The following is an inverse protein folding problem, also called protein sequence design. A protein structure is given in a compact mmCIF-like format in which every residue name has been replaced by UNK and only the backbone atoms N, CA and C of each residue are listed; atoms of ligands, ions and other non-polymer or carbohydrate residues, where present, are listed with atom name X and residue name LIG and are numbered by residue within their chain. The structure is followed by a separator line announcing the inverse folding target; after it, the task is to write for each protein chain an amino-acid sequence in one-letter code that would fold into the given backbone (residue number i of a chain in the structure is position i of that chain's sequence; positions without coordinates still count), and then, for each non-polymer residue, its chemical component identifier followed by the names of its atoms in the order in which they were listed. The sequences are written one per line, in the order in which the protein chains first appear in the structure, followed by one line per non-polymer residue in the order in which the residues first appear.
data_IF_695944311356
#
_entry.id   IF_695944311356
#
_cell.length_a   1.000
_cell.length_b   1.000
_cell.length_c   1.000
_cell.angle_alpha   90.00
_cell.angle_beta   90.00
_cell.angle_gamma   90.00
#
_symmetry.space_group_name_H-M   'P 1'
#
loop_
_entity.id
_entity.type
_entity.pdbx_description
1 polymer ?
#
# COMPACT_ATOMS: atom_id res chain seq x y z
N UNK A 1 -4.92 3.96 22.44
CA UNK A 1 -3.41 3.72 21.62
C UNK A 1 -3.49 4.89 20.60
N UNK A 2 -2.75 5.30 21.30
CA UNK A 2 -2.28 6.87 20.16
C UNK A 2 -1.24 6.61 19.11
N UNK A 3 -1.19 6.77 18.23
CA UNK A 3 -0.54 7.00 17.08
C UNK A 3 0.19 8.11 16.48
N UNK A 4 1.59 8.43 17.31
CA UNK A 4 2.29 9.48 16.85
C UNK A 4 3.00 8.82 15.67
N UNK A 5 2.52 10.23 15.10
CA UNK A 5 3.71 11.06 14.04
C UNK A 5 3.85 9.79 12.55
N UNK A 6 2.96 8.80 12.08
CA UNK A 6 3.06 8.82 10.73
C UNK A 6 2.54 9.87 9.59
N UNK A 7 3.23 10.20 8.87
CA UNK A 7 3.41 11.17 7.37
C UNK A 7 2.01 10.81 7.30
N UNK A 8 1.16 10.98 7.10
CA UNK A 8 -0.34 10.93 6.35
C UNK A 8 -0.04 10.50 5.27
N UNK A 9 0.03 9.19 4.73
CA UNK A 9 0.08 8.83 3.33
C UNK A 9 -1.52 9.07 2.88
N UNK A 10 -1.32 9.26 1.73
CA UNK A 10 -2.66 9.96 0.93
C UNK A 10 -3.07 8.52 0.69
N UNK A 11 -2.53 7.19 0.24
CA UNK A 11 -3.06 5.94 0.12
C UNK A 11 -2.46 5.15 1.21
N UNK A 12 -3.19 4.34 1.65
CA UNK A 12 -3.23 3.06 2.85
C UNK A 12 -3.75 1.89 2.28
N UNK A 13 -3.16 0.85 1.99
CA UNK A 13 -3.40 -0.38 1.79
C UNK A 13 -3.83 -1.48 2.55
N UNK A 14 -4.61 -2.18 2.92
CA UNK A 14 -4.63 -3.06 4.04
C UNK A 14 -5.35 -4.32 3.81
N UNK A 15 -4.74 -5.46 3.96
CA UNK A 15 -5.53 -6.87 3.80
C UNK A 15 -6.03 -7.33 5.18
N UNK A 16 -7.31 -7.96 4.94
CA UNK A 16 -8.07 -8.28 5.77
C UNK A 16 -8.25 -9.44 5.73
N UNK A 17 -8.59 -10.18 6.91
CA UNK A 17 -8.60 -12.03 6.82
C UNK A 17 -10.06 -12.39 6.00
N UNK A 18 -10.71 -11.96 5.51
CA UNK A 18 -11.60 -12.36 4.55
C UNK A 18 -11.57 -12.38 3.23
N UNK A 19 -10.05 -12.40 2.83
CA UNK A 19 -9.71 -12.11 1.38
C UNK A 19 -10.09 -11.17 0.73
N UNK A 20 -10.64 -10.22 1.24
CA UNK A 20 -10.52 -8.80 0.76
C UNK A 20 -9.49 -7.48 0.92
N UNK A 21 -9.09 -7.09 0.21
CA UNK A 21 -7.69 -5.95 -0.15
C UNK A 21 -8.68 -4.10 0.32
N UNK A 22 -8.32 -3.75 1.22
CA UNK A 22 -8.92 -2.30 1.41
C UNK A 22 -7.69 -1.30 1.04
N UNK A 23 -8.17 -0.54 0.39
CA UNK A 23 -7.65 0.77 -0.55
C UNK A 23 -8.14 2.13 -0.24
N UNK A 24 -7.67 2.73 0.25
CA UNK A 24 -7.89 3.75 1.61
C UNK A 24 -7.27 5.45 0.94
N UNK A 25 -8.04 6.24 0.19
CA UNK A 25 -7.71 7.33 -0.30
C UNK A 25 -8.60 8.74 0.31
N UNK A 26 -7.71 9.53 1.19
CA UNK A 26 -8.94 10.34 2.23
C UNK A 26 -9.82 9.66 2.91
N UNK A 27 -10.82 9.97 2.45
CA UNK A 27 -11.76 9.62 3.23
C UNK A 27 -12.52 8.27 2.78
N UNK A 28 -12.43 8.02 1.11
CA UNK A 28 -12.56 6.59 -0.01
C UNK A 28 -12.16 6.02 0.67
N UNK A 29 -12.98 4.42 0.67
CA UNK A 29 -12.28 3.21 0.50
C UNK A 29 -13.12 2.45 -0.31
N UNK A 30 -11.99 1.64 -1.11
CA UNK A 30 -12.38 0.48 -2.40
C UNK A 30 -12.24 -0.56 -1.84
N UNK A 31 -13.08 -1.65 -1.80
CA UNK A 31 -13.14 -2.68 -1.36
C UNK A 31 -13.03 -3.61 -2.64
N UNK A 32 -11.90 -4.80 -3.04
CA UNK A 32 -11.40 -5.68 -3.86
C UNK A 32 -11.38 -6.77 -2.93
N UNK A 33 -11.50 -7.83 -4.34
CA UNK A 33 -11.08 -8.95 -3.81
C UNK A 33 -9.60 -9.39 -4.36
N UNK A 34 -9.29 -10.45 -3.16
CA UNK A 34 -7.59 -10.41 -3.52
C UNK A 34 -7.32 -10.34 -4.45
N UNK A 35 -7.93 -11.73 -5.36
CA UNK A 35 -7.46 -12.03 -6.80
C UNK A 35 -8.04 -10.63 -7.89
N UNK A 36 -9.14 -10.22 -7.73
CA UNK A 36 -9.22 -8.95 -8.54
C UNK A 36 -7.79 -7.91 -8.17
N UNK A 37 -7.45 -7.78 -7.25
CA UNK A 37 -6.31 -6.71 -6.69
C UNK A 37 -4.94 -7.24 -7.35
N UNK A 38 -4.42 -8.51 -7.80
CA UNK A 38 -3.61 -9.10 -8.22
C UNK A 38 -3.71 -8.18 -9.83
N UNK A 39 -4.59 -9.05 -10.33
CA UNK A 39 -4.47 -7.95 -11.86
C UNK A 39 -5.08 -6.07 -12.03
N UNK A 40 -5.63 -5.91 -10.40
CA UNK A 40 -5.45 -4.65 -10.75
C UNK A 40 -4.06 -3.77 -10.37
N UNK A 41 -3.13 -4.55 -9.64
CA UNK A 41 -2.22 -4.17 -9.48
C UNK A 41 -0.86 -4.40 -10.39
N UNK A 42 -1.26 -5.30 -11.60
CA UNK A 42 -0.38 -5.43 -12.89
C UNK A 42 -0.68 -4.35 -14.04
N UNK A 43 -1.96 -4.24 -13.82
CA UNK A 43 -2.46 -2.86 -14.46
C UNK A 43 -1.99 -1.32 -14.39
N UNK A 44 -2.05 -1.46 -12.60
CA UNK A 44 -1.10 0.09 -12.06
C UNK A 44 0.25 0.12 -12.60
N UNK A 45 1.30 -1.29 -12.91
CA UNK A 45 2.41 -1.36 -12.83
C UNK A 45 2.98 -1.22 -14.24
N UNK A 46 1.94 -1.58 -15.21
CA UNK A 46 1.96 -1.33 -16.75
C UNK A 46 1.48 0.19 -16.88
N UNK A 47 0.87 1.13 -15.94
CA UNK A 47 0.54 2.25 -16.49
C UNK A 47 1.73 3.31 -15.43
N UNK A 48 2.13 2.74 -14.84
CA UNK A 48 3.35 3.62 -14.16
C UNK A 48 4.22 3.32 -15.12
N UNK A 49 4.77 2.47 -16.05
CA UNK A 49 5.80 1.92 -16.78
C UNK A 49 5.45 3.09 -18.24
N UNK A 50 4.15 2.96 -18.17
CA UNK A 50 3.50 4.08 -19.55
C UNK A 50 3.71 5.16 -19.50
N UNK A 51 3.74 5.92 -18.16
CA UNK A 51 3.72 7.24 -17.89
C UNK A 51 5.87 7.60 -17.26
N UNK A 52 6.09 6.93 -17.37
CA UNK A 52 7.78 6.75 -16.92
C UNK A 52 7.82 7.06 -15.76
N UNK A 53 6.63 6.82 -14.33
CA UNK A 53 6.50 7.01 -13.08
C UNK A 53 7.70 6.05 -12.72
N UNK A 54 8.64 6.62 -11.52
CA UNK A 54 9.73 5.23 -10.95
C UNK A 54 9.11 5.80 -10.08
N UNK A 55 8.53 4.34 -9.10
CA UNK A 55 8.31 4.13 -7.70
C UNK A 55 9.94 3.81 -7.39
N UNK A 56 10.48 5.17 -6.22
CA UNK A 56 11.27 5.00 -5.47
C UNK A 56 11.32 3.78 -4.45
N UNK A 57 12.04 2.30 -4.63
CA UNK A 57 12.04 1.32 -4.00
C UNK A 57 12.28 1.78 -2.83
N UNK A 58 11.41 1.57 -1.84
CA UNK A 58 11.07 1.93 -0.50
C UNK A 58 12.57 1.33 0.52
N UNK A 59 13.53 2.32 0.67
CA UNK A 59 14.98 1.72 1.18
C UNK A 59 14.02 1.10 2.85
N UNK A 60 15.28 -0.28 2.23
CA UNK A 60 15.37 -0.90 4.24
C UNK A 60 14.09 -1.53 4.56
N UNK A 61 14.26 -2.15 5.13
CA UNK A 61 13.46 -2.65 6.22
C UNK A 61 14.56 -2.63 7.42
N UNK A 62 14.11 -1.40 8.40
CA UNK A 62 14.37 -1.09 9.46
C UNK A 62 14.19 -2.48 10.37
N UNK A 63 15.54 -3.02 10.44
CA UNK A 63 15.83 -3.50 11.25
C UNK A 63 15.58 -3.36 12.57
N UNK A 64 14.66 -3.18 13.47
CA UNK A 64 14.62 -2.83 14.98
C UNK A 64 15.27 -3.34 15.56
N UNK A 65 16.24 -2.41 15.97
CA UNK A 65 17.53 -2.35 16.79
C UNK A 65 16.92 -3.29 17.84
N UNK A 66 17.17 -4.29 18.14
CA UNK A 66 17.66 -4.87 19.42
C UNK A 66 18.82 -4.34 20.62
N UNK A 67 18.18 -3.32 21.24
CA UNK A 67 18.68 -3.23 22.06
C UNK A 67 19.05 -3.76 23.37
N UNK A 68 20.14 -4.48 23.64
CA UNK A 68 20.25 -5.09 25.34
C UNK A 68 21.80 -4.29 25.49
#
# INVERSE_FOLDING_TARGET
METVGRKQRRWEIGVCHSGTVHLHYGSGTLHILKDDFAELARELQRLAEHLEIRCPASGGTAKKGLLQ
#
